data_IF_044496170559
#
_entry.id   IF_044496170559
#
_cell.length_a   1.000
_cell.length_b   1.000
_cell.length_c   1.000
_cell.angle_alpha   90.00
_cell.angle_beta   90.00
_cell.angle_gamma   90.00
#
_symmetry.space_group_name_H-M   'P 1'
#
loop_
_entity.id
_entity.type
_entity.pdbx_description
1 polymer ?
#
# COMPACT_ATOMS: atom_id res chain seq x y z
N UNK A 1 38.59 -51.58 8.16
CA UNK A 1 37.30 -51.96 7.98
C UNK A 1 36.85 -51.58 10.06
N UNK A 2 37.86 -51.54 10.36
CA UNK A 2 37.81 -51.62 11.97
C UNK A 2 37.09 -49.68 11.82
N UNK A 3 38.46 -48.99 11.65
CA UNK A 3 38.04 -47.50 11.91
C UNK A 3 36.75 -46.77 11.36
N UNK A 4 36.03 -47.37 10.15
CA UNK A 4 35.17 -46.65 9.10
C UNK A 4 33.84 -47.80 10.43
N UNK A 5 33.60 -48.90 10.65
CA UNK A 5 32.66 -49.07 11.44
C UNK A 5 32.78 -48.28 12.68
N UNK A 6 33.78 -48.05 13.65
CA UNK A 6 33.49 -47.18 15.16
C UNK A 6 33.17 -46.08 13.93
N UNK A 7 33.67 -45.07 13.04
CA UNK A 7 33.04 -43.63 12.70
C UNK A 7 31.33 -43.53 12.50
N UNK A 8 31.50 -44.72 12.09
CA UNK A 8 29.72 -44.96 11.54
C UNK A 8 29.19 -44.93 13.07
N UNK A 9 29.01 -46.06 13.61
CA UNK A 9 28.62 -46.14 15.13
C UNK A 9 28.58 -45.09 15.74
N UNK A 10 29.99 -44.03 16.16
CA UNK A 10 30.02 -42.84 16.87
C UNK A 10 28.84 -41.69 16.37
N UNK A 11 29.04 -41.36 14.99
CA UNK A 11 28.02 -40.83 14.11
C UNK A 11 26.45 -40.91 14.29
N UNK A 12 26.23 -42.25 14.71
CA UNK A 12 24.88 -42.54 14.56
C UNK A 12 24.60 -42.60 16.22
N UNK A 13 25.11 -42.52 17.07
CA UNK A 13 24.92 -42.49 18.39
C UNK A 13 25.05 -40.89 18.98
N UNK A 14 25.57 -40.02 18.05
CA UNK A 14 25.34 -38.82 18.14
C UNK A 14 24.24 -38.04 17.67
N UNK A 15 23.58 -38.41 16.22
CA UNK A 15 22.52 -38.47 15.62
C UNK A 15 21.49 -38.10 16.39
N UNK A 16 21.33 -40.13 17.41
CA UNK A 16 20.19 -40.25 18.07
C UNK A 16 20.37 -39.20 19.29
N UNK A 17 21.11 -39.04 20.02
CA UNK A 17 20.89 -38.69 20.96
C UNK A 17 20.54 -36.89 20.47
N UNK A 18 21.41 -36.08 19.49
CA UNK A 18 21.00 -35.10 18.96
C UNK A 18 19.08 -34.93 18.74
N UNK A 19 18.64 -36.23 17.97
CA UNK A 19 17.03 -36.12 17.92
C UNK A 19 16.17 -36.13 18.92
N UNK A 20 16.88 -36.83 19.89
CA UNK A 20 15.88 -37.47 21.32
C UNK A 20 16.10 -35.82 22.15
N UNK A 21 17.60 -35.47 21.97
CA UNK A 21 17.09 -33.95 22.93
C UNK A 21 16.42 -32.82 21.91
N UNK A 22 16.64 -32.74 20.52
CA UNK A 22 15.56 -31.77 19.91
C UNK A 22 13.99 -32.22 20.28
N UNK A 23 13.71 -33.26 20.52
CA UNK A 23 12.64 -33.95 20.78
C UNK A 23 11.93 -33.42 21.93
N UNK A 24 12.68 -33.73 23.12
CA UNK A 24 12.24 -33.33 24.03
C UNK A 24 12.11 -31.83 24.22
N UNK A 25 13.05 -30.99 23.25
CA UNK A 25 12.99 -29.80 23.67
C UNK A 25 11.81 -29.16 22.81
N UNK A 26 11.26 -29.76 21.46
CA UNK A 26 10.03 -29.66 20.57
C UNK A 26 9.06 -29.98 21.28
N UNK A 27 8.83 -31.01 22.36
CA UNK A 27 7.81 -31.18 23.48
C UNK A 27 7.63 -30.36 23.90
N UNK A 28 8.79 -29.90 24.87
CA UNK A 28 8.20 -28.80 26.14
C UNK A 28 8.24 -27.58 25.86
N UNK A 29 8.56 -27.10 24.63
CA UNK A 29 8.51 -25.86 24.52
C UNK A 29 7.22 -25.83 22.62
N UNK A 30 7.23 -27.00 22.56
CA UNK A 30 5.00 -26.71 22.05
C UNK A 30 4.66 -25.63 22.30
N UNK A 31 4.18 -24.63 21.46
CA UNK A 31 3.14 -23.48 21.36
C UNK A 31 2.12 -24.22 21.00
N UNK A 32 0.63 -24.00 22.22
CA UNK A 32 -0.57 -24.36 21.56
C UNK A 32 -0.97 -23.39 21.28
N UNK A 33 -1.64 -23.19 20.01
CA UNK A 33 -1.97 -22.04 18.89
C UNK A 33 -3.26 -22.39 19.29
N UNK A 34 -4.23 -21.41 19.30
CA UNK A 34 -5.84 -21.64 19.30
C UNK A 34 -6.42 -22.30 17.98
N UNK A 35 -6.67 -23.28 18.05
CA UNK A 35 -7.26 -23.81 16.26
C UNK A 35 -8.02 -22.69 15.31
N UNK A 36 -8.50 -21.67 15.85
CA UNK A 36 -9.58 -20.89 15.34
C UNK A 36 -8.54 -19.85 14.88
N UNK A 37 -7.42 -19.78 14.90
CA UNK A 37 -6.23 -18.83 14.31
C UNK A 37 -6.21 -19.24 12.45
N UNK A 38 -6.42 -21.12 12.26
CA UNK A 38 -6.06 -21.50 11.22
C UNK A 38 -7.50 -21.44 10.30
N UNK A 39 -8.33 -21.60 11.08
CA UNK A 39 -9.50 -21.56 10.31
C UNK A 39 -10.07 -20.04 9.70
N UNK A 40 -9.62 -19.02 10.93
CA UNK A 40 -9.70 -17.52 10.18
C UNK A 40 -8.52 -17.19 9.05
N UNK A 41 -7.59 -17.71 10.03
CA UNK A 41 -5.90 -17.53 8.41
C UNK A 41 -6.83 -17.91 6.91
N UNK A 42 -7.76 -18.94 7.10
CA UNK A 42 -8.62 -19.81 5.78
C UNK A 42 -9.56 -19.08 5.12
N UNK A 43 -9.98 -18.10 6.01
CA UNK A 43 -11.19 -17.07 5.50
C UNK A 43 -10.59 -15.98 4.67
N UNK A 44 -9.33 -15.67 5.07
CA UNK A 44 -8.19 -14.53 4.47
C UNK A 44 -7.92 -15.07 3.06
N UNK A 45 -7.91 -13.42 2.30
CA UNK A 45 -6.93 -13.94 0.84
C UNK A 45 -5.69 -14.64 0.32
N UNK A 46 -5.05 -14.63 1.60
CA UNK A 46 -3.59 -15.38 1.46
C UNK A 46 -2.84 -14.46 0.66
N UNK A 47 -2.81 -13.13 0.29
CA UNK A 47 -2.09 -12.46 -0.23
C UNK A 47 -0.79 -12.01 0.19
N UNK A 48 -0.82 -12.02 2.02
CA UNK A 48 0.16 -11.87 3.17
C UNK A 48 0.66 -10.24 2.12
N UNK A 49 -0.12 -9.24 1.97
CA UNK A 49 0.17 -7.65 1.43
C UNK A 49 0.51 -6.47 2.33
N UNK A 50 0.44 -7.07 4.02
CA UNK A 50 0.80 -6.11 4.67
C UNK A 50 0.01 -5.18 5.33
N UNK A 51 -1.51 -5.13 3.87
CA UNK A 51 -1.99 -3.77 3.71
C UNK A 51 -3.26 -3.38 5.22
N UNK A 52 -3.45 -4.61 5.88
CA UNK A 52 -3.39 -4.50 7.19
C UNK A 52 -3.07 -3.87 8.73
N UNK A 53 -1.60 -3.72 7.99
CA UNK A 53 -0.76 -3.16 8.91
C UNK A 53 -0.40 -4.47 9.41
N UNK A 54 0.03 -5.99 9.33
CA UNK A 54 0.70 -7.39 9.83
C UNK A 54 1.14 -7.24 8.92
N UNK A 55 1.83 -8.39 9.70
CA UNK A 55 3.39 -8.73 8.61
C UNK A 55 2.58 -10.17 7.57
N UNK A 56 1.19 -10.27 8.02
CA UNK A 56 0.72 -11.67 6.93
C UNK A 56 -0.66 -11.94 7.68
N UNK A 57 -1.13 -12.58 6.44
CA UNK A 57 -2.45 -13.31 7.11
C UNK A 57 -2.84 -13.93 8.28
N UNK A 58 -1.54 -14.75 8.73
CA UNK A 58 -1.76 -15.54 9.97
C UNK A 58 -1.29 -14.56 10.95
N UNK A 59 -0.75 -13.68 11.15
CA UNK A 59 -0.95 -12.37 12.24
C UNK A 59 -1.99 -11.76 12.51
N UNK A 60 -2.71 -11.33 10.98
CA UNK A 60 -3.63 -11.17 11.40
C UNK A 60 -4.73 -11.72 12.03
N UNK A 61 -4.77 -12.95 11.74
CA UNK A 61 -5.88 -13.64 12.49
C UNK A 61 -5.66 -14.11 13.74
N UNK A 62 -4.64 -14.06 14.20
CA UNK A 62 -4.24 -13.99 15.62
C UNK A 62 -4.58 -13.14 16.56
N UNK A 63 -3.99 -11.80 15.38
CA UNK A 63 -4.98 -10.59 16.06
C UNK A 63 -6.36 -10.76 16.45
N UNK A 64 -7.46 -11.22 15.27
CA UNK A 64 -8.80 -11.23 15.54
C UNK A 64 -9.26 -12.51 16.21
N UNK A 65 -8.57 -13.17 16.07
CA UNK A 65 -8.52 -14.14 17.49
C UNK A 65 -8.74 -13.72 19.09
N UNK A 66 -7.53 -13.67 19.33
CA UNK A 66 -6.72 -12.48 20.54
C UNK A 66 -7.75 -11.49 20.99
N UNK A 67 -7.89 -10.61 20.34
CA UNK A 67 -8.80 -8.97 20.80
C UNK A 67 -9.93 -9.34 20.92
N UNK A 68 -10.53 -8.74 21.53
CA UNK A 68 -12.06 -8.79 22.19
C UNK A 68 -12.52 -7.84 20.65
N UNK A 69 -12.08 -6.28 20.50
CA UNK A 69 -12.56 -5.65 19.89
C UNK A 69 -11.65 -5.92 18.52
N UNK A 70 -12.40 -5.78 17.51
CA UNK A 70 -11.96 -5.95 16.49
C UNK A 70 -12.18 -5.02 15.47
N UNK A 71 -12.78 -3.92 15.98
CA UNK A 71 -13.39 -3.30 15.12
C UNK A 71 -12.53 -2.07 13.88
N UNK A 72 -11.28 -1.88 14.86
CA UNK A 72 -9.58 -1.29 13.93
C UNK A 72 -9.10 -2.09 13.35
N UNK A 73 -9.86 -3.54 12.83
CA UNK A 73 -8.91 -4.54 12.44
C UNK A 73 -9.31 -4.53 11.07
N UNK A 74 -9.09 -4.37 9.92
CA UNK A 74 -10.01 -4.58 8.06
C UNK A 74 -9.02 -5.01 7.58
N UNK A 75 -9.10 -6.05 7.10
CA UNK A 75 -8.34 -6.23 5.28
C UNK A 75 -9.05 -5.74 4.18
N UNK A 76 -7.90 -5.05 3.59
CA UNK A 76 -8.91 -4.22 2.41
C UNK A 76 -8.61 -5.63 1.13
N UNK A 77 -7.59 -6.50 0.98
CA UNK A 77 -7.97 -7.44 0.07
C UNK A 77 -9.12 -7.88 0.46
N UNK A 78 -9.48 -8.56 1.89
CA UNK A 78 -10.59 -8.97 1.54
C UNK A 78 -11.98 -8.75 1.44
N UNK A 79 -12.03 -7.60 1.68
CA UNK A 79 -13.28 -6.26 1.79
C UNK A 79 -14.19 -6.69 3.24
N UNK A 80 -15.13 -6.41 3.06
CA UNK A 80 -16.43 -6.29 3.48
C UNK A 80 -16.54 -7.56 3.96
N UNK A 81 -17.21 -8.53 3.40
CA UNK A 81 -17.32 -9.84 2.85
C UNK A 81 -16.84 -10.96 3.88
N UNK A 82 -15.53 -10.65 3.75
CA UNK A 82 -14.21 -11.32 4.19
C UNK A 82 -14.68 -11.14 5.81
N UNK A 83 -14.54 -9.96 5.91
CA UNK A 83 -14.49 -9.12 7.79
C UNK A 83 -15.75 -9.90 8.23
N UNK A 84 -16.87 -9.91 7.64
CA UNK A 84 -18.18 -10.58 8.00
C UNK A 84 -18.02 -11.71 8.46
N UNK A 85 -17.92 -12.43 7.62
CA UNK A 85 -17.92 -14.02 7.57
C UNK A 85 -16.68 -14.28 9.06
N UNK A 86 -15.40 -13.65 8.67
CA UNK A 86 -14.33 -13.60 9.52
C UNK A 86 -15.23 -13.14 11.22
N UNK A 87 -15.97 -12.32 11.71
CA UNK A 87 -16.41 -11.76 12.85
C UNK A 87 -17.83 -12.75 13.15
N UNK A 88 -18.50 -12.90 12.29
CA UNK A 88 -19.41 -13.89 12.67
C UNK A 88 -18.90 -15.96 12.72
N UNK A 89 -17.89 -16.22 13.01
CA UNK A 89 -17.22 -17.36 12.60
C UNK A 89 -16.76 -17.12 14.30
N UNK A 90 -16.48 -15.59 14.79
CA UNK A 90 -15.90 -15.24 15.97
C UNK A 90 -16.91 -14.68 17.22
N UNK A 91 -17.65 -14.54 16.76
CA UNK A 91 -18.99 -13.79 17.65
C UNK A 91 -18.94 -12.33 17.73
N UNK A 92 -18.13 -11.79 16.50
CA UNK A 92 -17.74 -10.26 17.07
C UNK A 92 -18.63 -9.72 16.20
N UNK A 93 -18.39 -8.66 16.67
CA UNK A 93 -19.19 -7.10 15.11
C UNK A 93 -18.44 -6.98 14.24
N UNK A 94 -18.04 -7.22 12.62
CA UNK A 94 -17.65 -6.82 11.57
C UNK A 94 -17.51 -4.87 12.19
N UNK A 95 -16.00 -4.55 11.31
CA UNK A 95 -15.92 -3.39 10.98
C UNK A 95 -16.74 -2.65 9.56
N UNK A 96 -17.57 -1.93 9.74
CA UNK A 96 -17.87 -1.33 9.12
C UNK A 96 -16.21 -0.30 7.99
N UNK A 97 -15.97 -0.23 7.07
CA UNK A 97 -15.04 0.96 6.42
C UNK A 97 -15.61 0.84 5.15
N UNK A 98 -15.75 2.08 4.55
CA UNK A 98 -16.09 2.67 3.26
C UNK A 98 -15.12 2.36 2.39
N UNK A 99 -15.61 1.75 1.08
CA UNK A 99 -14.38 1.40 -0.17
C UNK A 99 -13.84 2.25 -0.81
N UNK A 100 -12.55 2.12 -0.53
CA UNK A 100 -11.20 3.00 -0.87
C UNK A 100 -10.49 2.81 -1.86
N UNK A 101 -10.46 3.25 -2.89
CA UNK A 101 -9.39 3.37 -4.40
C UNK A 101 -7.68 4.19 -4.09
N UNK A 102 -6.73 3.57 -4.66
CA UNK A 102 -5.43 4.38 -4.84
C UNK A 102 -5.79 5.64 -5.86
N UNK A 103 -5.60 6.51 -5.35
CA UNK A 103 -5.41 7.64 -6.64
C UNK A 103 -4.03 8.23 -6.90
N UNK A 104 -3.84 8.43 -8.02
CA UNK A 104 -2.35 9.76 -8.23
C UNK A 104 -2.89 11.04 -8.10
N UNK A 105 -2.21 11.36 -7.24
CA UNK A 105 -2.21 13.19 -7.22
C UNK A 105 -1.74 13.86 -8.25
N UNK A 106 -1.19 13.08 -9.42
CA UNK A 106 -0.72 14.04 -10.12
C UNK A 106 -1.75 14.48 -11.64
N UNK A 107 -0.99 15.08 -11.99
CA UNK A 107 -1.80 15.89 -13.87
C UNK A 107 -0.69 15.91 -14.81
N UNK A 108 0.36 16.15 -14.25
CA UNK A 108 1.60 16.43 -14.92
C UNK A 108 1.75 15.43 -16.24
N UNK A 109 1.20 15.40 -17.22
CA UNK A 109 1.73 14.40 -18.27
C UNK A 109 2.29 15.14 -19.47
N UNK A 110 3.35 14.53 -19.68
CA UNK A 110 3.86 14.90 -20.69
C UNK A 110 4.25 16.37 -21.49
N UNK A 111 2.63 16.31 -22.13
CA UNK A 111 2.67 17.54 -22.87
C UNK A 111 2.26 18.45 -22.05
N UNK A 112 2.03 18.90 -20.65
CA UNK A 112 1.85 19.51 -20.00
C UNK A 112 2.81 20.31 -18.68
N UNK A 113 4.02 19.03 -18.51
CA UNK A 113 5.07 19.20 -17.91
C UNK A 113 6.34 18.82 -18.88
N UNK A 114 7.06 19.86 -19.10
CA UNK A 114 7.93 19.24 -20.40
C UNK A 114 9.65 19.24 -19.56
N UNK A 115 10.12 17.81 -20.07
CA UNK A 115 11.45 17.55 -19.24
C UNK A 115 12.30 19.15 -19.81
N UNK A 116 13.08 18.95 -18.57
CA UNK A 116 13.98 19.88 -18.54
C UNK A 116 15.77 19.49 -18.69
N UNK A 117 15.52 18.07 -18.50
CA UNK A 117 16.98 17.40 -18.32
C UNK A 117 16.96 15.89 -18.48
N UNK A 118 17.75 14.89 -18.24
CA UNK A 118 17.37 13.60 -18.72
C UNK A 118 18.30 13.26 -17.28
N UNK A 119 17.66 11.59 -17.16
CA UNK A 119 18.17 11.03 -15.88
C UNK A 119 18.91 9.57 -16.48
N UNK A 120 20.26 9.43 -16.47
CA UNK A 120 20.68 8.34 -17.13
C UNK A 120 20.94 6.82 -16.08
N UNK A 121 20.58 7.32 -14.49
CA UNK A 121 20.38 6.31 -13.71
C UNK A 121 19.62 5.35 -13.56
N UNK A 122 19.88 4.33 -12.52
CA UNK A 122 18.63 3.28 -12.45
C UNK A 122 17.43 3.64 -12.63
N UNK A 123 16.61 3.35 -13.40
CA UNK A 123 15.13 3.50 -13.48
C UNK A 123 14.33 3.59 -12.13
N UNK A 124 14.57 3.69 -11.77
CA UNK A 124 13.63 3.23 -9.94
C UNK A 124 13.41 5.49 -9.53
N UNK A 125 11.88 5.14 -8.95
CA UNK A 125 11.69 6.35 -8.55
C UNK A 125 12.30 6.67 -6.85
N UNK A 126 12.07 5.40 -6.41
CA UNK A 126 13.31 6.20 -4.85
C UNK A 126 14.72 6.30 -5.28
N UNK A 127 15.08 5.56 -6.38
CA UNK A 127 16.42 6.05 -6.38
C UNK A 127 16.55 7.62 -6.77
N UNK A 128 16.25 7.67 -7.99
CA UNK A 128 16.48 9.20 -8.69
C UNK A 128 15.57 9.98 -7.84
N UNK A 129 14.91 10.08 -7.16
CA UNK A 129 14.40 10.92 -6.16
C UNK A 129 15.63 11.46 -4.90
N UNK A 130 16.67 10.47 -4.33
CA UNK A 130 17.49 10.21 -3.83
C UNK A 130 18.27 11.49 -4.13
N UNK A 131 18.55 11.66 -5.24
CA UNK A 131 19.94 11.92 -5.92
C UNK A 131 19.36 13.45 -6.34
N UNK A 132 18.27 13.59 -6.86
CA UNK A 132 17.51 15.23 -8.06
C UNK A 132 16.18 14.90 -7.63
N UNK A 133 15.88 16.27 -8.58
CA UNK A 133 14.44 16.44 -8.53
C UNK A 133 13.64 15.78 -9.28
N UNK A 134 13.94 15.62 -10.32
CA UNK A 134 13.03 14.27 -11.30
C UNK A 134 13.70 15.55 -12.92
N UNK A 135 13.29 14.96 -13.90
CA UNK A 135 13.84 15.18 -15.07
C UNK A 135 12.54 16.16 -15.67
N UNK A 136 11.81 17.11 -15.11
CA UNK A 136 10.97 18.01 -15.45
C UNK A 136 11.30 19.32 -13.99
N UNK A 137 10.61 20.18 -14.49
CA UNK A 137 11.07 21.22 -13.52
C UNK A 137 9.83 21.13 -12.12
N UNK A 138 9.24 20.27 -12.45
CA UNK A 138 7.83 19.89 -11.17
C UNK A 138 8.76 19.07 -10.11
N UNK A 139 9.20 19.61 -8.87
CA UNK A 139 9.64 18.96 -8.00
C UNK A 139 8.74 17.65 -6.88
N UNK A 140 7.45 17.63 -7.16
CA UNK A 140 6.54 17.38 -6.69
C UNK A 140 6.03 16.35 -7.66
N UNK A 141 6.43 16.10 -9.19
CA UNK A 141 5.67 15.71 -9.81
C UNK A 141 5.56 13.90 -10.18
N UNK A 142 4.88 13.32 -10.72
CA UNK A 142 5.29 11.85 -10.91
C UNK A 142 6.73 11.83 -11.70
N UNK A 143 7.32 10.97 -11.27
CA UNK A 143 8.89 10.48 -12.00
C UNK A 143 8.52 9.48 -13.16
N UNK A 144 7.48 8.26 -13.18
CA UNK A 144 7.19 7.83 -14.37
C UNK A 144 7.99 6.24 -14.13
N UNK A 145 8.62 6.15 -13.14
CA UNK A 145 9.65 4.72 -13.60
C UNK A 145 9.12 3.25 -12.78
N UNK A 146 8.01 3.80 -11.85
CA UNK A 146 7.11 2.05 -12.09
C UNK A 146 7.26 1.95 -10.38
N UNK A 147 8.07 2.39 -9.78
CA UNK A 147 8.48 2.01 -8.43
C UNK A 147 6.81 1.30 -7.50
N UNK A 148 5.70 1.90 -8.16
CA UNK A 148 4.69 1.97 -7.51
C UNK A 148 3.56 0.65 -8.20
N UNK A 149 4.30 0.37 -9.13
CA UNK A 149 4.09 -0.84 -10.01
C UNK A 149 4.25 -1.76 -9.97
N UNK A 150 5.63 -2.38 -9.27
CA UNK A 150 6.47 -3.03 -8.73
C UNK A 150 5.59 -3.29 -7.76
N UNK A 151 5.32 -2.69 -6.89
CA UNK A 151 5.21 -2.89 -5.09
C UNK A 151 3.38 -2.94 -5.49
N UNK A 152 3.02 -3.25 -6.59
CA UNK A 152 0.98 -3.57 -6.60
C UNK A 152 1.35 -4.79 -7.34
N UNK A 153 0.63 -6.35 -5.94
CA UNK A 153 0.40 -7.55 -6.06
C UNK A 153 -0.51 -7.89 -7.04
N UNK A 154 -1.96 -6.65 -7.17
CA UNK A 154 -3.05 -6.84 -8.25
C UNK A 154 -2.65 -6.51 -9.38
N UNK A 155 -1.77 -5.64 -10.06
CA UNK A 155 -1.76 -5.44 -11.42
C UNK A 155 -2.51 -4.36 -11.38
N UNK A 156 -2.97 -3.39 -10.46
CA UNK A 156 -4.28 -2.72 -10.69
C UNK A 156 -3.39 -1.19 -10.54
N UNK A 157 -2.22 -0.74 -11.39
CA UNK A 157 -1.50 0.44 -11.52
C UNK A 157 -0.42 0.07 -12.35
N UNK A 158 -0.43 0.81 -13.43
CA UNK A 158 0.58 1.02 -14.47
C UNK A 158 0.83 2.41 -14.89
N UNK A 159 2.03 2.57 -15.49
CA UNK A 159 2.50 3.81 -15.72
C UNK A 159 2.19 3.75 -17.39
N UNK A 160 1.48 5.01 -17.51
CA UNK A 160 1.10 4.93 -19.16
C UNK A 160 1.72 5.73 -20.02
N UNK A 161 2.72 4.87 -20.96
CA UNK A 161 3.58 5.53 -21.45
C UNK A 161 3.42 6.50 -22.62
N UNK A 162 2.11 7.02 -22.67
CA UNK A 162 1.75 8.59 -23.58
C UNK A 162 1.74 9.49 -22.44
N UNK A 163 0.99 9.35 -21.45
CA UNK A 163 0.81 10.39 -20.42
C UNK A 163 2.29 10.49 -19.07
N UNK A 164 3.22 9.62 -19.31
CA UNK A 164 4.36 9.34 -18.29
C UNK A 164 4.10 9.07 -17.00
N UNK A 165 2.91 9.15 -16.44
CA UNK A 165 2.17 9.02 -15.13
C UNK A 165 1.82 7.73 -14.78
N UNK A 166 1.31 7.61 -13.97
CA UNK A 166 0.91 6.14 -12.90
C UNK A 166 -0.50 6.19 -13.23
N UNK A 167 -1.02 5.43 -13.07
CA UNK A 167 -2.36 5.74 -13.52
C UNK A 167 -2.99 3.88 -13.09
N UNK A 168 -4.40 4.12 -12.09
CA UNK A 168 -4.69 3.25 -11.29
C UNK A 168 -6.26 2.69 -12.15
N UNK A 169 -6.49 1.37 -12.04
CA UNK A 169 -7.44 0.56 -12.58
C UNK A 169 -8.51 0.73 -11.35
N UNK A 170 -9.48 1.07 -10.56
CA UNK A 170 -10.14 1.06 -9.97
C UNK A 170 -10.99 -0.31 -10.02
N UNK A 171 -11.18 -1.22 -10.77
CA UNK A 171 -11.60 -2.28 -10.50
C UNK A 171 -10.65 -3.01 -9.72
N UNK A 172 -9.74 -3.10 -10.43
CA UNK A 172 -8.33 -4.13 -9.88
C UNK A 172 -7.91 -3.69 -8.64
N UNK A 173 -8.02 -2.69 -7.85
CA UNK A 173 -7.60 -2.03 -6.87
C UNK A 173 -7.90 -2.39 -5.77
N UNK A 174 -7.47 -3.07 -4.83
CA UNK A 174 -7.91 -3.42 -3.45
C UNK A 174 -7.32 -2.65 -1.99
N UNK A 175 -7.07 -1.49 -2.57
CA UNK A 175 -6.81 -0.51 -1.88
C UNK A 175 -5.80 -0.97 -0.54
N UNK A 176 -4.97 -1.84 -0.83
CA UNK A 176 -3.76 -2.27 0.41
C UNK A 176 -3.09 -1.40 0.61
N UNK A 177 -2.67 -0.33 -0.40
CA UNK A 177 -1.24 0.54 0.64
C UNK A 177 -0.67 0.42 -0.08
N UNK A 178 0.42 -0.96 -0.68
CA UNK A 178 1.45 -0.83 -1.19
C UNK A 178 2.12 0.51 -1.82
N UNK A 179 1.43 0.39 -2.98
CA UNK A 179 1.62 1.64 -3.95
C UNK A 179 2.29 3.02 -3.26
N UNK A 180 1.49 3.17 -2.40
CA UNK A 180 1.29 4.78 -1.00
C UNK A 180 2.50 4.96 -0.28
N UNK A 181 3.01 3.47 -0.04
CA UNK A 181 4.19 3.51 0.79
C UNK A 181 5.52 3.27 -0.23
N UNK A 182 4.84 3.24 -1.36
CA UNK A 182 6.31 2.46 -2.47
C UNK A 182 6.50 4.01 -2.98
N UNK A 183 5.54 5.37 -2.97
CA UNK A 183 5.89 6.59 -3.62
C UNK A 183 6.83 7.15 -3.05
N UNK A 184 8.06 7.59 -3.40
CA UNK A 184 8.90 8.60 -2.80
C UNK A 184 8.54 10.20 -2.77
N UNK A 185 7.50 10.61 -3.44
CA UNK A 185 7.03 11.46 -4.04
C UNK A 185 5.73 11.93 -2.98
N UNK A 186 5.15 10.84 -2.60
CA UNK A 186 3.64 10.70 -1.85
C UNK A 186 2.44 11.54 -2.48
N UNK A 187 2.67 11.27 -3.75
CA UNK A 187 1.57 11.37 -5.02
C UNK A 187 0.03 10.41 -4.87
N UNK A 188 0.91 9.63 -4.39
CA UNK A 188 -0.32 8.38 -4.18
C UNK A 188 -1.05 8.26 -2.68
N UNK A 189 -2.33 8.61 -2.60
CA UNK A 189 -3.59 8.65 -1.34
C UNK A 189 -4.36 7.50 -1.38
N UNK A 190 -5.11 6.75 -0.41
CA UNK A 190 -6.62 6.21 -0.45
C UNK A 190 -7.76 7.04 -0.49
N UNK A 191 -8.27 7.20 -1.45
CA UNK A 191 -9.63 7.89 -1.44
C UNK A 191 -10.39 7.28 -1.21
N UNK A 192 -12.09 7.31 -1.15
CA UNK A 192 -13.41 7.20 -1.44
C UNK A 192 -13.68 6.62 -2.31
N UNK A 193 -14.26 5.19 -2.67
CA UNK A 193 -14.35 4.92 -3.60
C UNK A 193 -15.89 4.94 -4.42
N UNK A 194 -15.67 6.31 -5.06
CA UNK A 194 -17.63 6.79 -5.68
C UNK A 194 -18.26 5.88 -6.37
N UNK A 195 -19.30 5.69 -6.39
CA UNK A 195 -20.28 5.49 -7.99
C UNK A 195 -19.40 5.35 -8.72
N UNK A 196 -19.57 4.14 -9.88
CA UNK A 196 -18.83 4.16 -11.31
C UNK A 196 -17.42 4.87 -11.22
N UNK A 197 -17.20 4.28 -10.12
CA UNK A 197 -15.16 4.28 -9.90
C UNK A 197 -14.96 5.98 -10.13
N UNK A 198 -15.91 6.88 -10.03
CA UNK A 198 -15.20 8.05 -9.52
C UNK A 198 -14.72 8.63 -8.58
N UNK A 199 -13.53 9.27 -9.10
CA UNK A 199 -12.55 9.94 -7.79
C UNK A 199 -12.66 11.24 -7.85
N UNK A 200 -13.19 12.10 -6.91
CA UNK A 200 -12.86 13.42 -7.27
C UNK A 200 -11.70 14.18 -6.29
N UNK A 201 -10.04 14.63 -6.76
CA UNK A 201 -9.43 15.08 -5.90
C UNK A 201 -8.84 15.89 -6.95
N UNK A 202 -7.73 16.78 -6.12
CA UNK A 202 -7.19 17.62 -7.23
C UNK A 202 -5.50 16.88 -7.42
N UNK A 203 -5.47 16.93 -8.42
CA UNK A 203 -4.36 15.73 -8.98
C UNK A 203 -3.15 17.20 -9.61
N UNK A 204 -2.43 17.76 -8.05
CA UNK A 204 -1.70 18.53 -7.90
C UNK A 204 -1.16 18.53 -6.77
N UNK A 205 0.34 18.02 -6.01
CA UNK A 205 0.56 18.09 -4.66
C UNK A 205 1.59 19.27 -4.56
N UNK A 206 1.72 20.11 -5.48
CA UNK A 206 2.92 21.01 -5.66
C UNK A 206 2.73 22.42 -4.46
N UNK A 207 3.86 22.11 -3.52
CA UNK A 207 3.86 23.26 -2.37
C UNK A 207 4.30 24.56 -2.83
N UNK A 208 5.52 24.50 -4.47
CA UNK A 208 5.52 25.66 -5.10
C UNK A 208 4.22 27.21 -5.00
N UNK A 209 5.12 28.39 -5.06
CA UNK A 209 4.66 29.60 -5.77
C UNK A 209 3.74 29.65 -6.39
N UNK A 210 2.25 30.26 -6.54
CA UNK A 210 1.65 29.51 -7.91
C UNK A 210 2.33 29.72 -9.43
N UNK A 211 2.69 30.78 -9.59
CA UNK A 211 3.41 31.42 -10.15
C UNK A 211 5.03 30.88 -10.86
N UNK A 212 5.24 29.63 -9.89
CA UNK A 212 6.67 29.33 -9.98
C UNK A 212 5.98 27.58 -10.62
N UNK A 213 4.47 27.42 -10.29
CA UNK A 213 3.67 26.32 -10.36
C UNK A 213 3.33 25.88 -11.89
N UNK A 214 3.09 27.39 -12.33
CA UNK A 214 2.30 27.62 -13.95
C UNK A 214 3.65 27.54 -14.46
N UNK A 215 5.12 27.64 -14.66
CA UNK A 215 6.20 27.64 -15.22
C UNK A 215 6.47 26.21 -15.64
N UNK A 216 6.17 25.47 -14.29
CA UNK A 216 7.13 23.80 -14.21
C UNK A 216 5.87 23.00 -14.96
N UNK A 217 4.47 23.53 -15.10
CA UNK A 217 3.65 22.35 -14.77
C UNK A 217 2.41 23.07 -15.40
N UNK A 218 1.73 22.70 -16.64
CA UNK A 218 0.75 23.75 -16.96
C UNK A 218 -0.77 22.87 -16.51
N UNK A 219 -0.79 21.79 -15.79
CA UNK A 219 -1.68 21.35 -15.07
C UNK A 219 -1.45 21.58 -13.55
N UNK A 220 -0.38 22.09 -12.94
CA UNK A 220 -0.46 22.93 -11.89
C UNK A 220 -1.84 23.47 -10.90
N UNK A 221 -1.96 23.24 -9.77
CA UNK A 221 -2.57 23.89 -9.28
C UNK A 221 -1.80 25.28 -8.04
N UNK A 222 -2.51 26.64 -8.56
CA UNK A 222 -2.00 27.37 -8.23
C UNK A 222 -2.10 28.15 -6.63
N UNK A 223 -2.87 27.56 -6.31
CA UNK A 223 -3.38 27.87 -4.66
C UNK A 223 -4.19 28.94 -4.86
N UNK A 224 -4.88 29.64 -6.04
CA UNK A 224 -5.92 30.23 -5.87
C UNK A 224 -7.32 30.62 -5.05
N UNK A 225 -7.59 29.55 -4.69
CA UNK A 225 -8.67 29.28 -3.66
C UNK A 225 -10.59 29.44 -4.34
N UNK A 226 -10.26 29.63 -5.85
CA UNK A 226 -11.57 30.35 -6.00
C UNK A 226 -12.26 28.79 -6.06
N UNK A 227 -11.77 27.54 -5.85
CA UNK A 227 -12.44 25.90 -5.86
C UNK A 227 -12.88 26.25 -4.04
N UNK A 228 -12.57 26.91 -3.59
CA UNK A 228 -12.28 26.46 -2.00
C UNK A 228 -13.85 28.30 -1.94
N UNK A 229 -13.75 28.75 -2.30
CA UNK A 229 -14.92 30.02 -2.46
C UNK A 229 -16.34 29.26 -2.66
N UNK A 230 -16.16 28.46 -3.74
CA UNK A 230 -17.32 27.83 -4.59
C UNK A 230 -18.11 27.04 -3.76
N UNK A 231 -17.28 26.68 -2.81
CA UNK A 231 -17.67 24.77 -2.65
C UNK A 231 -18.81 25.03 -1.53
N UNK A 232 -20.24 24.33 -1.73
CA UNK A 232 -21.10 25.08 -1.15
C UNK A 232 -21.09 23.70 -0.18
N UNK A 233 -20.11 22.46 0.03
CA UNK A 233 -20.00 21.57 1.40
C UNK A 233 -18.83 22.17 2.16
N UNK A 234 -17.94 23.28 1.75
CA UNK A 234 -16.35 23.55 2.37
C UNK A 234 -15.85 22.41 2.55
N UNK A 235 -15.53 21.37 1.88
CA UNK A 235 -14.57 20.19 1.45
C UNK A 235 -13.76 20.51 1.03
N UNK A 236 -13.28 21.09 0.44
CA UNK A 236 -12.00 22.21 -0.51
C UNK A 236 -11.29 23.42 0.88
N UNK A 237 -10.29 22.53 1.05
CA UNK A 237 -9.12 23.67 1.74
C UNK A 237 -7.87 23.91 0.95
N UNK A 238 -7.30 24.88 1.02
CA UNK A 238 -6.24 25.60 0.26
C UNK A 238 -5.09 25.82 1.68
N UNK A 239 -4.00 24.74 1.18
CA UNK A 239 -3.04 24.68 2.01
C UNK A 239 -1.38 24.79 1.73
N UNK A 240 -0.26 25.00 1.99
CA UNK A 240 0.78 25.34 1.39
C UNK A 240 0.92 25.31 -0.40
N UNK A 241 -0.30 25.95 -1.00
CA UNK A 241 -0.06 26.67 -2.57
C UNK A 241 -0.85 25.69 -3.12
N UNK A 242 -1.32 24.57 -2.41
CA UNK A 242 -2.26 23.65 -3.02
C UNK A 242 -3.54 23.50 -2.34
N UNK A 243 -4.79 23.02 -3.22
CA UNK A 243 -5.76 22.74 -2.94
C UNK A 243 -6.09 21.42 -2.34
N UNK A 244 -7.21 21.11 -1.38
CA UNK A 244 -7.18 19.58 -1.18
C UNK A 244 -8.61 19.37 -1.18
N UNK A 245 -9.33 18.36 -1.43
CA UNK A 245 -10.48 18.11 -1.65
C UNK A 245 -10.89 16.76 -0.59
N UNK A 246 -11.40 17.26 0.69
CA UNK A 246 -11.74 15.81 1.69
C UNK A 246 -12.74 15.05 1.29
N UNK A 247 -12.70 14.03 0.52
CA UNK A 247 -13.42 13.08 0.14
C UNK A 247 -14.70 12.58 1.24
N UNK A 248 -14.67 13.12 2.31
CA UNK A 248 -15.44 12.81 3.14
C UNK A 248 -16.90 13.53 3.59
N UNK A 249 -16.36 14.78 3.39
CA UNK A 249 -17.25 16.15 3.26
C UNK A 249 -18.12 16.48 1.35
N UNK A 250 -17.42 15.54 0.21
CA UNK A 250 -17.99 16.07 -0.76
C UNK A 250 -18.70 15.25 -0.99
N UNK A 251 -20.16 15.30 -1.72
CA UNK A 251 -21.13 15.11 -1.53
C UNK A 251 -21.50 15.36 -3.28
#
# INVERSE_FOLDING_TARGET
MTVLLSTILTLSVLGILAAVILYFVAQKFKVEEDPRIDEVEKMLPGANCGGCGFAGCRAMAEAMVLRDDISALYCPVGGAECMKSMASYLGKVAPEKEPTVATVRCGGVCSKRPRTNEYNGTKSCVMASSFYVGETACAYGCLGYGDCVEACAFDAIKVNPETGIAEVDADKCTACGACVKACPKGIIELRKKWPKNRAVYVSCVSKDKGAVTMKACKAGCIGCGKCAKVCAFGAITVEGGVAYIDSQKCK
#
